data_IF_537356617148
#
_entry.id   IF_537356617148
#
_cell.length_a   1.000
_cell.length_b   1.000
_cell.length_c   1.000
_cell.angle_alpha   90.00
_cell.angle_beta   90.00
_cell.angle_gamma   90.00
#
_symmetry.space_group_name_H-M   'P 1'
#
loop_
_entity.id
_entity.type
_entity.pdbx_description
1 polymer ?
#
# COMPACT_ATOMS: atom_id res chain seq x y z
N UNK A 1 0.52 5.17 -22.16
CA UNK A 1 -0.82 3.84 -21.97
C UNK A 1 -0.24 2.96 -23.04
N UNK A 2 -0.41 1.60 -22.48
CA UNK A 2 0.07 0.36 -23.42
C UNK A 2 -1.63 0.13 -23.69
N UNK A 3 -1.72 -0.10 -25.17
CA UNK A 3 -3.31 -0.64 -25.62
C UNK A 3 -3.90 -1.82 -25.19
N UNK A 4 -4.83 -1.58 -24.84
CA UNK A 4 -5.91 -2.55 -24.05
C UNK A 4 -7.15 -2.59 -24.72
N UNK A 5 -7.58 -4.10 -24.58
CA UNK A 5 -8.96 -4.24 -24.68
C UNK A 5 -10.06 -3.26 -24.05
N UNK A 6 -10.92 -2.81 -24.24
CA UNK A 6 -12.52 -2.39 -23.71
C UNK A 6 -12.65 -3.57 -22.29
N UNK A 7 -12.85 -4.50 -22.56
CA UNK A 7 -12.69 -5.37 -21.53
C UNK A 7 -11.93 -5.43 -20.48
N UNK A 8 -11.06 -5.92 -20.73
CA UNK A 8 -9.50 -5.18 -20.04
C UNK A 8 -9.45 -3.80 -18.98
N UNK A 9 -9.92 -2.87 -19.96
CA UNK A 9 -9.62 -1.24 -19.42
C UNK A 9 -10.99 -1.29 -18.47
N UNK A 10 -12.16 -2.32 -18.41
CA UNK A 10 -13.35 -1.93 -17.48
C UNK A 10 -13.30 -2.70 -16.43
N UNK A 11 -12.28 -3.95 -16.75
CA UNK A 11 -11.92 -4.44 -15.40
C UNK A 11 -10.57 -3.83 -14.77
N UNK A 12 -10.09 -3.16 -14.93
CA UNK A 12 -8.86 -2.41 -14.36
C UNK A 12 -10.01 -1.14 -13.93
N UNK A 13 -10.53 -0.54 -13.94
CA UNK A 13 -11.78 0.46 -13.39
C UNK A 13 -12.11 -0.09 -12.15
N UNK A 14 -12.56 -1.58 -12.56
CA UNK A 14 -13.13 -1.86 -10.99
C UNK A 14 -11.87 -2.15 -10.15
N UNK A 15 -11.19 -2.76 -10.68
CA UNK A 15 -9.97 -2.95 -9.44
C UNK A 15 -9.04 -1.68 -9.30
N UNK A 16 -9.57 -0.64 -9.94
CA UNK A 16 -9.17 1.04 -9.13
C UNK A 16 -9.99 1.30 -8.07
N UNK A 17 -11.28 1.33 -8.74
CA UNK A 17 -12.42 1.38 -7.21
C UNK A 17 -12.44 0.67 -6.25
N UNK A 18 -11.93 -0.40 -6.47
CA UNK A 18 -12.04 -1.31 -4.97
C UNK A 18 -10.59 -0.84 -4.17
N UNK A 19 -10.12 -0.63 -5.06
CA UNK A 19 -8.49 -0.36 -4.19
C UNK A 19 -8.60 1.15 -3.50
N UNK A 20 -9.24 2.04 -4.49
CA UNK A 20 -9.94 3.73 -3.52
C UNK A 20 -10.76 3.05 -2.27
N UNK A 21 -12.11 2.57 -2.75
CA UNK A 21 -12.51 2.15 -1.55
C UNK A 21 -12.09 1.11 -0.06
N UNK A 22 -11.00 0.67 -0.43
CA UNK A 22 -10.55 -0.52 0.77
C UNK A 22 -9.08 0.65 1.61
N UNK A 23 -8.86 1.71 0.38
CA UNK A 23 -8.08 3.01 1.22
C UNK A 23 -8.85 3.54 2.08
N UNK A 24 -9.87 3.85 1.68
CA UNK A 24 -10.96 5.49 2.31
C UNK A 24 -11.52 4.66 3.73
N UNK A 25 -12.15 3.26 3.21
CA UNK A 25 -12.84 2.67 4.26
C UNK A 25 -11.99 2.11 5.21
N UNK A 26 -10.68 1.76 5.21
CA UNK A 26 -9.97 1.31 6.32
C UNK A 26 -9.78 2.31 7.23
N UNK A 27 -10.20 1.09 8.47
CA UNK A 27 -10.24 2.10 9.65
C UNK A 27 -9.00 1.52 10.96
N UNK A 28 -8.69 2.54 10.80
CA UNK A 28 -6.93 2.46 11.73
C UNK A 28 -7.20 2.83 12.92
N UNK A 29 -7.69 1.84 13.83
CA UNK A 29 -7.35 1.86 15.39
C UNK A 29 -6.43 1.85 16.03
N UNK A 30 -5.28 0.74 15.05
CA UNK A 30 -3.68 0.86 15.88
C UNK A 30 -2.84 1.90 14.68
N UNK A 31 -1.81 1.68 15.83
CA UNK A 31 -0.76 2.36 14.82
C UNK A 31 0.05 2.35 13.59
N UNK A 32 0.35 0.47 13.61
CA UNK A 32 0.42 -0.07 12.39
C UNK A 32 -0.57 -0.38 11.36
N UNK A 33 -1.63 0.06 11.71
CA UNK A 33 -2.94 0.29 10.58
C UNK A 33 -2.91 1.76 10.01
N UNK A 34 -2.04 2.32 11.32
CA UNK A 34 -2.05 4.04 10.17
C UNK A 34 -0.84 4.55 9.76
N UNK A 35 0.41 3.07 9.76
CA UNK A 35 1.04 3.12 8.73
C UNK A 35 0.88 2.54 7.49
N UNK A 36 -0.42 1.42 7.49
CA UNK A 36 -0.49 0.80 6.36
C UNK A 36 -1.36 1.40 5.57
N UNK A 37 -2.28 2.51 6.22
CA UNK A 37 -3.26 3.50 5.40
C UNK A 37 -2.46 4.56 4.93
N UNK A 38 -1.71 5.20 5.83
CA UNK A 38 -0.65 6.22 5.29
C UNK A 38 0.73 5.93 3.76
N UNK A 39 0.84 4.71 3.92
CA UNK A 39 1.69 4.20 3.27
C UNK A 39 0.73 3.66 1.62
N UNK A 40 -0.15 3.34 1.86
CA UNK A 40 -1.19 3.47 0.89
C UNK A 40 -1.80 4.81 -0.08
N UNK A 41 -1.60 5.47 1.15
CA UNK A 41 -1.79 7.40 0.04
C UNK A 41 -0.76 7.71 -0.64
N UNK A 42 0.42 7.54 -0.07
CA UNK A 42 1.76 8.33 -0.25
C UNK A 42 2.93 7.35 -0.91
N UNK A 43 2.97 5.73 -0.85
CA UNK A 43 3.51 4.86 -1.80
C UNK A 43 4.98 5.14 -0.97
N UNK A 44 5.52 5.58 0.09
CA UNK A 44 6.64 6.68 0.48
C UNK A 44 6.99 6.55 2.17
N UNK A 45 7.97 5.64 2.72
CA UNK A 45 8.95 5.09 3.84
C UNK A 45 8.30 6.79 4.08
N UNK A 46 9.23 7.63 3.80
CA UNK A 46 9.94 8.94 4.28
C UNK A 46 8.46 9.87 4.83
N UNK A 47 7.61 9.71 3.95
CA UNK A 47 6.33 10.69 4.02
C UNK A 47 5.72 9.86 5.22
N UNK A 48 5.45 8.80 5.37
CA UNK A 48 4.31 8.26 6.66
C UNK A 48 5.62 8.17 8.03
N UNK A 49 6.80 8.13 7.81
CA UNK A 49 7.79 8.41 9.15
C UNK A 49 7.87 9.87 9.46
N UNK A 50 7.50 10.77 8.39
CA UNK A 50 6.98 12.21 8.84
C UNK A 50 5.92 12.72 9.22
N UNK A 51 5.12 12.27 8.46
CA UNK A 51 3.55 12.54 8.94
C UNK A 51 2.66 12.04 10.35
N UNK A 52 3.63 10.77 11.00
CA UNK A 52 3.69 9.91 11.80
C UNK A 52 4.54 10.03 13.09
N UNK A 53 5.34 10.88 12.67
CA UNK A 53 6.69 11.15 13.86
C UNK A 53 7.41 9.76 14.32
N UNK A 54 7.49 8.67 13.03
CA UNK A 54 8.01 7.81 13.41
C UNK A 54 9.04 7.15 13.04
N UNK A 55 9.85 6.63 13.67
CA UNK A 55 10.82 5.77 13.15
C UNK A 55 11.16 4.98 11.33
N UNK A 56 11.82 5.21 10.49
CA UNK A 56 11.57 4.47 9.25
C UNK A 56 11.80 3.05 9.42
N UNK A 57 12.82 2.71 10.28
CA UNK A 57 12.72 1.34 10.31
C UNK A 57 11.87 0.46 10.71
N UNK A 58 10.77 1.01 11.77
CA UNK A 58 9.89 0.74 12.23
C UNK A 58 8.48 0.76 11.38
N UNK A 59 8.12 1.75 10.25
CA UNK A 59 7.55 1.83 9.14
C UNK A 59 7.75 0.54 8.16
N UNK A 60 9.49 0.30 7.89
CA UNK A 60 9.79 -0.57 7.19
C UNK A 60 9.28 -2.03 7.64
N UNK A 61 9.38 -2.42 8.71
CA UNK A 61 8.92 -3.46 9.46
C UNK A 61 7.61 -3.71 9.31
N UNK A 62 6.65 -2.63 9.47
CA UNK A 62 5.64 -3.04 9.62
C UNK A 62 4.59 -3.32 8.39
N UNK A 63 5.31 -2.45 7.08
CA UNK A 63 5.14 -2.84 5.68
C UNK A 63 5.29 -4.55 5.38
N UNK A 64 6.70 -5.02 5.66
CA UNK A 64 7.25 -6.10 5.42
C UNK A 64 6.24 -7.13 6.10
N UNK A 65 5.97 -6.68 7.34
CA UNK A 65 5.20 -7.70 8.25
C UNK A 65 3.80 -8.35 7.95
N UNK A 66 3.93 -9.48 8.47
CA UNK A 66 2.56 -10.47 8.07
C UNK A 66 1.49 -9.70 8.12
N UNK A 67 0.70 -9.67 6.83
CA UNK A 67 -0.30 -8.83 6.62
C UNK A 67 -1.57 -9.57 6.89
N UNK A 68 -2.57 -8.88 8.10
CA UNK A 68 -3.48 -10.18 8.59
C UNK A 68 -5.21 -9.51 7.66
N UNK A 69 -4.84 -8.48 7.30
CA UNK A 69 -6.22 -7.62 6.52
C UNK A 69 -6.02 -7.32 4.86
N UNK A 70 -6.58 -7.40 4.20
CA UNK A 70 -6.32 -7.02 2.56
C UNK A 70 -5.52 -6.35 2.37
N UNK A 71 -5.54 -5.32 3.16
CA UNK A 71 -4.47 -3.73 2.80
C UNK A 71 -3.55 -4.00 2.66
N UNK A 72 -3.24 -4.23 4.14
CA UNK A 72 -1.77 -4.90 4.54
C UNK A 72 -1.04 -5.95 3.49
N UNK A 73 -1.86 -7.13 3.09
CA UNK A 73 -1.25 -7.61 2.18
C UNK A 73 -0.76 -7.33 0.90
N UNK A 74 -1.71 -6.18 0.21
CA UNK A 74 -1.49 -5.47 -0.77
C UNK A 74 -0.30 -5.15 -0.54
N UNK A 75 0.00 -3.72 0.22
CA UNK A 75 0.41 -3.08 0.62
C UNK A 75 2.16 -3.71 0.17
N UNK A 76 2.18 -4.78 1.37
CA UNK A 76 3.76 -5.65 1.45
C UNK A 76 3.80 -6.64 0.06
N UNK A 77 2.98 -6.98 -0.85
CA UNK A 77 3.25 -7.19 -1.84
C UNK A 77 3.59 -5.82 -2.98
N UNK A 78 3.15 -4.58 -3.12
CA UNK A 78 3.29 -3.63 -3.66
C UNK A 78 4.73 -3.36 -3.42
N UNK A 79 5.24 -3.14 -2.10
CA UNK A 79 6.30 -2.46 -1.28
C UNK A 79 7.31 -3.77 -2.05
N UNK A 80 7.30 -4.90 -2.03
CA UNK A 80 7.89 -5.64 -2.37
C UNK A 80 8.28 -5.83 -3.60
N UNK A 81 7.84 -5.71 -4.73
CA UNK A 81 8.06 -5.12 -5.74
C UNK A 81 8.48 -4.02 -6.66
N UNK A 82 8.26 -3.12 -5.67
CA UNK A 82 9.10 -1.96 -6.29
C UNK A 82 10.32 -1.89 -5.46
N UNK A 83 11.08 -2.68 -4.31
CA UNK A 83 12.35 -2.61 -4.19
C UNK A 83 13.22 -4.09 -4.33
N UNK A 84 12.18 -5.22 -5.88
CA UNK A 84 13.13 -6.36 -6.09
C UNK A 84 13.96 -5.85 -6.92
N UNK A 85 14.92 -5.04 -7.58
CA UNK A 85 15.24 -4.44 -8.30
C UNK A 85 16.54 -4.39 -7.03
N UNK A 86 16.47 -3.99 -6.07
CA UNK A 86 17.53 -3.25 -5.03
C UNK A 86 17.61 -4.55 -4.22
N UNK A 87 17.35 -5.56 -4.21
CA UNK A 87 17.23 -7.24 -3.57
C UNK A 87 18.25 -7.88 -4.15
N UNK A 88 18.67 -7.95 -5.39
CA UNK A 88 19.24 -8.51 -6.51
C UNK A 88 20.73 -8.56 -6.27
#
# INVERSE_FOLDING_TARGET
MKPITLKKAKEEIKKLQHYVYLVESYHADTLEKSIIKEYAITNSIQQVSNNLGIDREFVTKVIKGRGKDELHKQMRSFYMLKTRSSRR
#
